data_IF_795866974755
#
_entry.id   IF_795866974755
#
_cell.length_a   1.000
_cell.length_b   1.000
_cell.length_c   1.000
_cell.angle_alpha   90.00
_cell.angle_beta   90.00
_cell.angle_gamma   90.00
#
_symmetry.space_group_name_H-M   'P 1'
#
loop_
_entity.id
_entity.type
_entity.pdbx_description
1 polymer ?
#
# COMPACT_ATOMS: atom_id res chain seq x y z
N UNK A 1 33.35 -10.89 -11.61
CA UNK A 1 33.03 -12.04 -11.36
C UNK A 1 32.18 -12.09 -9.52
N UNK A 2 30.95 -10.92 -10.33
CA UNK A 2 29.98 -10.79 -9.13
C UNK A 2 28.44 -11.16 -9.69
N UNK A 3 27.84 -10.55 -10.94
CA UNK A 3 26.51 -10.98 -11.21
C UNK A 3 26.00 -11.91 -11.29
N UNK A 4 26.50 -13.24 -11.58
CA UNK A 4 26.08 -14.48 -11.71
C UNK A 4 25.79 -15.16 -9.62
N UNK A 5 26.40 -14.91 -8.99
CA UNK A 5 25.79 -15.09 -7.78
C UNK A 5 24.60 -14.33 -7.16
N UNK A 6 24.57 -13.04 -7.34
CA UNK A 6 23.03 -12.45 -7.35
C UNK A 6 21.70 -12.99 -7.65
N UNK A 7 22.05 -13.21 -9.15
CA UNK A 7 20.90 -13.84 -9.79
C UNK A 7 19.94 -15.43 -9.15
N UNK A 8 20.98 -15.90 -8.99
CA UNK A 8 20.49 -17.40 -8.27
C UNK A 8 19.60 -17.12 -6.87
N UNK A 9 20.22 -15.94 -6.20
CA UNK A 9 19.68 -15.87 -5.27
C UNK A 9 18.45 -14.93 -5.13
N UNK A 10 18.06 -14.19 -6.22
CA UNK A 10 16.92 -13.59 -6.61
C UNK A 10 15.80 -14.74 -7.80
N UNK A 11 16.52 -15.36 -8.15
CA UNK A 11 15.37 -16.95 -8.47
C UNK A 11 15.05 -17.36 -7.31
N UNK A 12 15.81 -17.84 -6.30
CA UNK A 12 15.52 -18.39 -5.43
C UNK A 12 14.37 -17.84 -4.50
N UNK A 13 14.75 -16.85 -4.50
CA UNK A 13 13.65 -15.91 -3.98
C UNK A 13 12.50 -15.24 -4.04
N UNK A 14 12.14 -15.53 -5.82
CA UNK A 14 11.48 -15.35 -6.48
C UNK A 14 10.40 -16.59 -7.03
N UNK A 15 11.09 -17.80 -6.31
CA UNK A 15 10.03 -18.80 -6.43
C UNK A 15 9.36 -19.14 -5.02
N UNK A 16 9.65 -18.57 -3.82
CA UNK A 16 8.72 -18.42 -2.34
C UNK A 16 8.14 -17.22 -3.00
N UNK A 17 7.22 -16.85 -3.67
CA UNK A 17 6.34 -15.59 -3.94
C UNK A 17 5.21 -16.11 -4.18
N UNK A 18 3.98 -16.16 -3.04
CA UNK A 18 2.65 -16.22 -3.68
C UNK A 18 1.83 -15.23 -4.52
N UNK A 19 2.64 -13.86 -3.94
CA UNK A 19 1.64 -12.90 -4.96
C UNK A 19 2.61 -11.78 -5.42
N UNK A 20 2.45 -10.83 -6.42
CA UNK A 20 3.57 -9.99 -6.96
C UNK A 20 2.15 -9.26 -7.58
N UNK A 21 2.62 -7.79 -7.22
CA UNK A 21 1.75 -6.75 -8.21
C UNK A 21 2.91 -5.35 -8.24
N UNK A 22 3.05 -5.30 -8.82
CA UNK A 22 4.35 -3.95 -9.55
C UNK A 22 3.50 -3.10 -10.36
N UNK A 23 3.85 -1.90 -9.72
CA UNK A 23 3.26 -0.45 -9.84
C UNK A 23 4.27 0.44 -10.68
N UNK A 24 4.41 0.76 -12.16
CA UNK A 24 5.20 2.10 -12.44
C UNK A 24 4.56 3.57 -11.67
N UNK A 25 5.57 4.19 -10.91
CA UNK A 25 5.38 5.39 -10.90
C UNK A 25 6.51 6.48 -11.42
N UNK A 26 5.29 6.86 -12.60
CA UNK A 26 6.22 7.78 -13.29
C UNK A 26 7.49 6.86 -14.13
N UNK A 27 8.46 7.35 -14.91
CA UNK A 27 9.52 7.15 -15.86
C UNK A 27 10.84 6.28 -14.64
N UNK A 28 10.26 6.83 -13.69
CA UNK A 28 11.96 6.40 -12.84
C UNK A 28 11.96 5.54 -11.42
N UNK A 29 10.55 5.28 -11.13
CA UNK A 29 10.54 4.49 -9.71
C UNK A 29 9.40 3.41 -9.81
N UNK A 30 9.64 2.50 -9.08
CA UNK A 30 8.72 1.24 -9.51
C UNK A 30 8.56 0.32 -7.82
N UNK A 31 7.27 0.57 -7.88
CA UNK A 31 6.81 -0.44 -6.43
C UNK A 31 6.59 -1.73 -6.29
N UNK A 32 7.38 -2.52 -5.82
CA UNK A 32 6.81 -4.20 -5.85
C UNK A 32 5.79 -4.19 -4.59
N UNK A 33 5.03 -4.99 -4.82
CA UNK A 33 4.28 -5.55 -3.60
C UNK A 33 4.73 -7.03 -3.64
N UNK A 34 5.40 -7.73 -3.00
CA UNK A 34 5.13 -9.43 -2.77
C UNK A 34 4.38 -9.86 -1.57
N UNK A 35 4.08 -10.72 -1.53
CA UNK A 35 3.49 -11.62 -0.58
C UNK A 35 3.92 -13.13 -0.69
N UNK A 36 4.56 -13.43 0.13
CA UNK A 36 5.68 -14.48 0.52
C UNK A 36 5.30 -15.15 1.98
N UNK A 37 5.46 -16.39 1.95
CA UNK A 37 5.47 -17.24 3.07
C UNK A 37 6.46 -17.26 4.06
N UNK A 38 6.62 -17.34 5.37
CA UNK A 38 7.33 -17.62 6.33
C UNK A 38 7.25 -19.10 6.71
N UNK A 39 8.65 -19.16 7.39
CA UNK A 39 8.38 -21.24 7.26
C UNK A 39 7.51 -21.68 8.39
N UNK A 40 6.92 -20.77 8.75
CA UNK A 40 5.99 -20.86 10.22
C UNK A 40 4.28 -21.02 9.56
N UNK A 41 4.24 -21.04 7.94
CA UNK A 41 3.18 -21.02 7.05
C UNK A 41 2.04 -20.06 7.35
N UNK A 42 3.03 -18.32 7.71
CA UNK A 42 2.20 -17.19 7.70
C UNK A 42 2.92 -16.75 6.61
N UNK A 43 2.01 -15.82 6.44
CA UNK A 43 1.99 -14.78 5.19
C UNK A 43 3.14 -13.48 5.83
N UNK A 44 3.61 -12.85 4.94
CA UNK A 44 4.33 -11.09 4.96
C UNK A 44 4.43 -10.59 3.81
N UNK A 45 4.22 -9.16 3.83
CA UNK A 45 4.66 -8.32 2.81
C UNK A 45 6.08 -7.70 2.75
N UNK A 46 6.25 -8.04 1.44
CA UNK A 46 8.17 -6.83 1.13
C UNK A 46 6.80 -6.36 0.15
N UNK A 47 7.22 -4.60 0.92
CA UNK A 47 7.12 -3.47 -0.39
C UNK A 47 8.90 -3.18 -0.69
N UNK A 48 8.88 -3.32 -2.00
CA UNK A 48 10.28 -3.01 -2.91
C UNK A 48 9.98 -1.62 -3.44
N UNK A 49 10.63 -0.21 -2.93
CA UNK A 49 11.10 0.59 -3.94
C UNK A 49 11.79 0.58 -4.56
N UNK A 50 12.10 0.90 -6.14
CA UNK A 50 12.92 0.49 -6.68
C UNK A 50 13.11 2.32 -7.65
N UNK A 51 14.28 2.78 -7.47
CA UNK A 51 14.37 4.36 -7.69
C UNK A 51 15.92 4.20 -9.01
N UNK A 52 15.64 4.88 -10.11
CA UNK A 52 16.75 4.45 -10.75
C UNK A 52 17.74 5.60 -10.74
N UNK A 53 18.84 5.38 -10.77
CA UNK A 53 19.58 6.89 -10.17
C UNK A 53 20.17 7.84 -11.75
N UNK A 54 20.18 9.10 -11.22
CA UNK A 54 20.59 10.31 -11.88
C UNK A 54 21.63 9.44 -13.28
N UNK A 55 22.86 9.84 -12.64
CA UNK A 55 24.30 9.75 -13.01
C UNK A 55 24.51 8.21 -13.51
N UNK A 56 23.85 6.99 -13.15
CA UNK A 56 24.97 5.98 -12.44
C UNK A 56 23.80 4.56 -13.39
N UNK A 57 24.31 3.74 -13.57
CA UNK A 57 23.45 2.64 -14.39
C UNK A 57 23.36 1.68 -13.27
N UNK A 58 22.75 2.46 -12.37
CA UNK A 58 22.01 1.62 -11.23
C UNK A 58 20.65 1.71 -10.49
N UNK A 59 20.28 1.14 -9.60
CA UNK A 59 18.67 1.31 -8.78
C UNK A 59 19.12 1.55 -7.43
N UNK A 60 18.49 2.25 -6.65
CA UNK A 60 18.42 2.60 -5.26
C UNK A 60 17.32 1.61 -5.02
N UNK A 61 17.05 0.68 -3.79
CA UNK A 61 16.42 -0.39 -3.57
C UNK A 61 16.08 -0.15 -1.99
N UNK A 62 14.66 0.36 -1.61
CA UNK A 62 14.21 0.93 -0.32
C UNK A 62 13.42 -0.46 0.08
N UNK A 63 13.76 -1.65 0.88
CA UNK A 63 13.07 -2.79 1.19
C UNK A 63 12.08 -2.75 2.13
N UNK A 64 10.92 -2.74 3.33
CA UNK A 64 10.32 -2.59 4.10
C UNK A 64 9.55 -4.30 3.87
N UNK A 65 9.52 -4.67 5.47
CA UNK A 65 8.59 -5.91 5.61
C UNK A 65 7.26 -5.77 6.43
N UNK A 66 6.29 -6.15 5.95
CA UNK A 66 5.36 -6.09 6.94
C UNK A 66 4.87 -7.28 7.32
N UNK A 67 4.71 -7.89 8.83
CA UNK A 67 3.93 -8.83 9.07
C UNK A 67 2.54 -8.88 9.05
N UNK A 68 1.65 -9.89 9.65
CA UNK A 68 0.49 -10.00 9.61
C UNK A 68 -0.14 -9.22 10.86
N UNK A 69 0.53 -9.45 12.09
CA UNK A 69 -0.02 -8.34 12.76
C UNK A 69 -0.20 -6.89 13.00
N UNK A 70 0.32 -6.43 11.97
CA UNK A 70 0.87 -5.11 11.71
C UNK A 70 -0.18 -4.90 10.72
N UNK A 71 -1.28 -5.44 9.69
CA UNK A 71 -1.99 -4.98 8.60
C UNK A 71 -2.61 -4.03 9.00
N UNK A 72 -3.34 -4.04 9.71
CA UNK A 72 -5.10 -3.43 9.88
C UNK A 72 -4.13 -1.73 10.19
N UNK A 73 -3.13 -2.25 11.61
CA UNK A 73 -2.43 -0.70 11.89
C UNK A 73 -2.16 0.26 10.74
N UNK A 74 -1.26 -0.89 10.47
CA UNK A 74 -0.62 -0.05 9.20
C UNK A 74 -1.56 0.58 8.13
N UNK A 75 -2.05 -0.03 7.29
CA UNK A 75 -3.28 0.21 6.59
C UNK A 75 -4.22 1.53 7.25
N UNK A 76 -4.69 1.56 8.20
CA UNK A 76 -5.46 2.54 8.83
C UNK A 76 -4.28 3.89 8.71
N UNK A 77 -3.11 3.59 9.23
CA UNK A 77 -2.26 5.05 9.49
C UNK A 77 -2.01 5.28 7.88
N UNK A 78 -1.34 4.31 6.93
CA UNK A 78 -1.44 4.46 5.70
C UNK A 78 -2.14 5.62 5.16
N UNK A 79 -3.40 4.77 5.32
CA UNK A 79 -4.97 5.75 4.58
C UNK A 79 -5.19 6.82 5.36
N UNK A 80 -5.34 6.79 6.67
CA UNK A 80 -5.28 8.33 7.09
C UNK A 80 -4.28 9.38 6.67
N UNK A 81 -2.71 8.98 6.41
CA UNK A 81 -1.90 10.24 6.05
C UNK A 81 -2.22 10.41 5.17
N UNK A 82 -2.46 9.44 3.85
CA UNK A 82 -3.02 9.77 2.39
C UNK A 82 -3.90 10.54 2.61
N UNK A 83 -5.05 10.31 2.94
CA UNK A 83 -6.66 11.25 3.38
C UNK A 83 -5.90 12.49 3.80
N UNK A 84 -5.23 12.92 4.68
CA UNK A 84 -4.33 14.11 5.12
C UNK A 84 -3.94 14.91 3.98
N UNK A 85 -3.26 14.62 3.07
CA UNK A 85 -2.70 14.91 2.26
C UNK A 85 -3.35 15.47 0.87
N UNK A 86 -4.40 14.79 0.89
CA UNK A 86 -5.54 14.75 0.01
C UNK A 86 -6.38 16.12 0.35
N UNK A 87 -6.79 15.65 1.48
CA UNK A 87 -8.26 17.09 2.19
C UNK A 87 -7.50 18.23 2.57
N UNK A 88 -6.37 18.15 3.23
CA UNK A 88 -5.42 19.67 4.40
C UNK A 88 -4.33 19.82 3.72
N UNK A 89 -3.90 19.32 2.86
CA UNK A 89 -2.90 20.14 2.31
C UNK A 89 -2.74 20.27 0.78
N UNK A 90 -3.44 19.29 0.30
CA UNK A 90 -3.55 19.53 -1.39
C UNK A 90 -4.76 19.47 -2.37
N UNK A 91 -5.88 19.84 -1.30
CA UNK A 91 -7.22 19.57 -2.14
C UNK A 91 -7.61 20.05 -3.25
N UNK A 92 -7.27 20.92 -4.28
CA UNK A 92 -7.10 21.57 -5.24
C UNK A 92 -6.10 20.71 -6.15
N UNK A 93 -5.84 19.25 -6.28
CA UNK A 93 -4.87 18.93 -7.04
C UNK A 93 -5.68 17.41 -7.22
N UNK A 94 -5.26 17.62 -8.68
CA UNK A 94 -6.01 16.02 -9.19
C UNK A 94 -5.01 15.09 -9.10
N UNK A 95 -5.18 13.78 -8.21
CA UNK A 95 -4.68 12.91 -7.89
C UNK A 95 -4.85 12.31 -9.09
N UNK A 96 -6.24 11.93 -9.68
CA UNK A 96 -7.05 10.94 -10.35
C UNK A 96 -6.22 11.06 -11.81
N UNK A 97 -5.77 12.33 -11.98
CA UNK A 97 -4.64 12.78 -13.66
C UNK A 97 -4.19 11.50 -13.79
N UNK A 98 -3.30 11.07 -12.43
CA UNK A 98 -2.04 9.93 -12.50
C UNK A 98 -2.68 8.53 -12.60
N UNK A 99 -4.11 8.54 -12.29
CA UNK A 99 -4.36 7.28 -12.76
C UNK A 99 -4.03 6.50 -13.94
N UNK A 100 -4.07 7.35 -15.08
CA UNK A 100 -3.96 7.08 -16.26
C UNK A 100 -2.92 6.25 -17.05
N UNK A 101 -3.04 5.14 -16.75
CA UNK A 101 -2.32 3.90 -17.12
C UNK A 101 -1.48 4.44 -18.50
N UNK A 102 -0.43 4.60 -18.25
CA UNK A 102 1.21 4.71 -19.31
C UNK A 102 1.15 3.08 -20.47
N UNK A 103 -0.42 2.55 -20.38
CA UNK A 103 -0.08 1.61 -21.35
C UNK A 103 -0.37 1.17 -22.44
N UNK A 104 -1.02 2.70 -23.17
CA UNK A 104 -0.82 2.79 -24.67
C UNK A 104 -0.16 3.44 -25.43
N UNK A 105 1.13 2.56 -25.47
CA UNK A 105 1.76 1.96 -26.28
C UNK A 105 2.48 0.53 -26.22
N UNK A 106 1.64 -0.38 -26.44
CA UNK A 106 1.92 -1.93 -27.29
C UNK A 106 0.70 -2.19 -26.87
N UNK A 107 0.33 -3.06 -28.73
CA UNK A 107 -0.55 -3.74 -29.26
C UNK A 107 -1.67 -4.07 -28.52
N UNK A 108 -3.08 -3.43 -29.24
CA UNK A 108 -4.69 -3.33 -28.52
C UNK A 108 -4.63 -4.63 -28.85
N UNK A 109 -5.50 -5.33 -27.50
CA UNK A 109 -6.41 -5.49 -27.09
C UNK A 109 -7.38 -6.23 -25.95
N UNK A 110 -8.80 -5.31 -26.18
CA UNK A 110 -9.87 -4.80 -25.63
C UNK A 110 -9.97 -5.93 -23.74
N UNK A 111 -9.64 -5.80 -22.98
CA UNK A 111 -10.42 -6.14 -21.78
C UNK A 111 -11.02 -5.03 -20.76
N UNK A 112 -12.26 -4.81 -21.01
CA UNK A 112 -12.67 -4.47 -19.98
C UNK A 112 -12.54 -4.26 -18.57
N UNK A 113 -12.34 -2.61 -18.52
CA UNK A 113 -11.50 -2.13 -17.39
C UNK A 113 -12.64 -2.43 -15.82
N UNK A 114 -12.58 -3.01 -14.84
CA UNK A 114 -13.44 -3.51 -13.76
C UNK A 114 -13.78 -2.31 -12.89
N UNK A 115 -14.77 -1.61 -12.96
CA UNK A 115 -14.89 -0.68 -12.09
C UNK A 115 -14.28 -0.30 -10.75
N UNK A 116 -13.89 0.36 -9.79
CA UNK A 116 -13.11 0.64 -9.13
C UNK A 116 -14.71 0.69 -7.39
N UNK A 117 -13.90 -0.16 -6.78
CA UNK A 117 -14.76 -0.09 -5.33
C UNK A 117 -14.89 0.74 -4.89
N UNK A 118 -16.44 1.03 -5.17
CA UNK A 118 -17.15 2.42 -4.30
C UNK A 118 -17.23 2.23 -2.76
N UNK A 119 -16.05 3.01 -1.82
CA UNK A 119 -16.94 3.03 -0.57
C UNK A 119 -18.37 3.46 -0.02
N UNK A 120 -19.04 2.78 0.55
CA UNK A 120 -19.97 3.22 0.94
C UNK A 120 -19.91 3.45 2.32
N UNK A 121 -20.43 4.69 2.75
CA UNK A 121 -20.51 5.18 4.00
C UNK A 121 -21.82 5.09 4.30
N UNK A 122 -21.87 3.59 5.39
CA UNK A 122 -23.31 3.88 6.48
C UNK A 122 -22.72 4.23 7.84
N UNK A 123 -23.03 5.31 8.16
CA UNK A 123 -23.10 5.70 9.73
C UNK A 123 -24.83 5.77 9.99
N UNK A 124 -25.26 4.83 10.46
CA UNK A 124 -26.27 5.46 11.41
C UNK A 124 -25.86 4.55 12.16
N UNK A 125 -25.64 5.44 13.60
CA UNK A 125 -25.69 4.67 15.42
C UNK A 125 -26.78 5.99 16.31
N UNK A 126 -27.41 5.57 16.52
CA UNK A 126 -28.96 6.28 16.99
C UNK A 126 -28.34 6.74 18.37
N UNK A 127 -28.10 7.79 19.21
CA UNK A 127 -27.66 8.03 20.75
C UNK A 127 -28.97 8.35 21.83
N UNK A 128 -29.00 7.13 22.33
CA UNK A 128 -29.96 6.63 23.72
C UNK A 128 -29.26 7.30 24.84
N UNK A 129 -29.57 8.04 25.33
CA UNK A 129 -29.41 9.17 26.40
C UNK A 129 -29.96 8.22 27.81
N UNK A 130 -28.90 8.08 28.45
CA UNK A 130 -29.02 7.50 29.79
C UNK A 130 -28.76 8.92 30.58
N UNK A 131 -29.97 9.24 31.24
CA UNK A 131 -29.90 9.55 32.59
C UNK A 131 -28.83 8.91 33.72
N UNK A 132 -27.68 9.67 34.32
CA UNK A 132 -27.65 8.83 35.40
C UNK A 132 -27.36 10.24 36.65
N UNK A 133 -29.03 9.69 37.26
CA UNK A 133 -28.90 10.51 38.71
C UNK A 133 -28.75 9.52 39.63
N UNK A 134 -27.49 10.44 40.49
CA UNK A 134 -27.37 9.91 42.00
C UNK A 134 -25.99 11.07 41.94
N UNK A 135 -26.66 11.90 43.32
CA UNK A 135 -25.73 13.08 43.91
C UNK A 135 -26.19 12.24 45.15
N UNK A 136 -24.57 11.89 45.96
CA UNK A 136 -24.39 11.42 46.86
C UNK A 136 -23.42 11.93 47.45
N UNK A 137 -22.95 13.81 48.76
CA UNK A 137 -23.22 13.82 49.59
C UNK A 137 -22.16 12.85 50.41
N UNK A 138 -20.84 13.68 50.33
CA UNK A 138 -19.69 13.65 51.42
C UNK A 138 -19.27 14.49 52.01
N UNK A 139 -19.43 15.15 52.92
CA UNK A 139 -19.40 15.91 53.85
C UNK A 139 -18.12 16.47 53.91
N UNK A 140 -17.31 17.48 54.53
CA UNK A 140 -16.32 17.49 55.44
C UNK A 140 -16.48 19.46 54.68
#
# INVERSE_FOLDING_TARGET
MSYENNKNYEEKRNAEVAFSKKIKAGKRRTYFFDVRETRGNDYFITITESKKRFNDDGYDRHKMFLYKEDFNKFLAALTETIDFVKTDLMPDFDFDAFNHDESEQNNGEYVASAPAPAYVESITEEATELKDTSVDEWKM
#
